data_IF_726302488974
#
_entry.id   IF_726302488974
#
_cell.length_a   1.000
_cell.length_b   1.000
_cell.length_c   1.000
_cell.angle_alpha   90.00
_cell.angle_beta   90.00
_cell.angle_gamma   90.00
#
_symmetry.space_group_name_H-M   'P 1'
#
loop_
_entity.id
_entity.type
_entity.pdbx_description
1 polymer ?
#
# COMPACT_ATOMS: atom_id res chain seq x y z
N UNK A 1 12.73 -1.78 -7.44
CA UNK A 1 11.12 -1.39 -6.94
C UNK A 1 11.01 -1.26 -5.65
N UNK A 2 10.35 0.09 -5.01
CA UNK A 2 9.96 0.82 -3.80
C UNK A 2 8.93 0.24 -3.21
N UNK A 3 8.77 0.05 -2.23
CA UNK A 3 7.78 -0.15 -1.08
C UNK A 3 7.69 0.95 0.05
N UNK A 4 5.97 1.89 -0.47
CA UNK A 4 5.67 2.82 0.10
C UNK A 4 5.05 2.22 1.51
N UNK A 5 5.18 2.72 2.48
CA UNK A 5 4.31 2.24 3.64
C UNK A 5 3.22 3.10 4.23
N UNK A 6 1.66 2.87 3.69
CA UNK A 6 0.86 3.69 4.84
C UNK A 6 0.41 2.77 5.79
N UNK A 7 -0.73 3.77 6.85
CA UNK A 7 -1.40 2.78 7.43
C UNK A 7 -2.85 2.84 7.05
N UNK A 8 -3.40 1.55 6.91
CA UNK A 8 -4.59 1.19 5.98
C UNK A 8 -5.74 2.16 7.18
N UNK A 9 -5.69 2.16 8.39
CA UNK A 9 -6.58 3.16 8.93
C UNK A 9 -7.23 4.43 8.63
N UNK A 10 -6.18 5.49 7.80
CA UNK A 10 -5.96 7.15 7.74
C UNK A 10 -6.08 6.63 6.00
N UNK A 11 -6.34 8.25 5.26
CA UNK A 11 -6.24 8.42 3.91
C UNK A 11 -4.61 8.47 3.96
N UNK A 12 -3.77 8.14 2.80
CA UNK A 12 -2.50 9.05 3.08
C UNK A 12 -2.66 10.32 3.20
N UNK A 13 -1.13 10.56 3.91
CA UNK A 13 -0.80 12.39 3.86
C UNK A 13 -0.62 13.04 2.85
N UNK A 14 -0.38 14.23 2.84
CA UNK A 14 0.19 14.92 1.57
C UNK A 14 1.52 14.64 1.37
N UNK A 15 2.54 14.76 2.67
CA UNK A 15 3.58 13.64 2.42
C UNK A 15 3.72 12.35 1.66
N UNK A 16 2.65 11.57 2.10
CA UNK A 16 2.53 10.07 1.53
C UNK A 16 2.09 11.08 -0.34
N UNK A 17 1.51 10.99 -0.65
CA UNK A 17 0.91 11.47 -1.70
C UNK A 17 2.04 12.10 -2.83
N UNK A 18 2.79 13.09 -1.70
CA UNK A 18 3.75 14.00 -2.62
C UNK A 18 4.96 13.01 -3.24
N UNK A 19 5.36 11.76 -2.05
CA UNK A 19 6.56 10.79 -1.98
C UNK A 19 6.16 10.02 -3.51
N UNK A 20 4.71 9.51 -3.67
CA UNK A 20 3.88 8.78 -4.74
C UNK A 20 4.30 9.54 -5.96
N UNK A 21 4.00 10.77 -5.74
CA UNK A 21 4.40 11.05 -7.43
C UNK A 21 5.35 11.83 -7.42
N UNK A 22 6.79 11.70 -7.04
CA UNK A 22 7.65 11.92 -6.71
C UNK A 22 8.62 10.52 -7.32
N UNK A 23 7.83 8.98 -6.96
CA UNK A 23 8.37 8.27 -7.55
C UNK A 23 7.76 7.71 -9.03
N UNK A 24 6.43 8.08 -9.17
CA UNK A 24 6.01 8.28 -10.63
C UNK A 24 6.59 9.33 -11.76
N UNK A 25 6.92 10.44 -11.11
CA UNK A 25 7.56 11.01 -12.21
C UNK A 25 8.97 10.49 -12.37
N UNK A 26 9.72 9.59 -11.92
CA UNK A 26 10.77 9.04 -12.56
C UNK A 26 10.65 7.33 -12.67
N UNK A 27 9.06 6.96 -12.95
CA UNK A 27 8.47 5.58 -13.66
C UNK A 27 9.22 4.90 -12.37
N UNK A 28 9.45 4.73 -11.20
CA UNK A 28 9.98 4.10 -10.14
C UNK A 28 8.54 3.01 -10.11
N UNK A 29 8.60 1.49 -10.35
CA UNK A 29 7.94 0.79 -10.15
C UNK A 29 7.88 0.79 -8.23
N UNK A 30 6.52 1.06 -7.73
CA UNK A 30 5.91 1.12 -6.84
C UNK A 30 4.92 -0.03 -5.89
N UNK A 31 5.31 -0.59 -4.83
CA UNK A 31 4.08 -1.24 -4.34
C UNK A 31 3.59 -0.52 -2.75
N UNK A 32 2.58 -0.67 -2.64
CA UNK A 32 2.03 0.66 -1.40
C UNK A 32 1.28 -0.68 -0.87
N UNK A 33 2.07 -0.50 0.84
CA UNK A 33 2.30 -1.80 1.80
C UNK A 33 1.09 -1.11 2.96
N UNK A 34 0.09 -1.28 2.84
CA UNK A 34 -0.80 -0.85 4.00
C UNK A 34 -0.81 -1.82 4.92
N UNK A 35 -0.45 -1.09 6.20
CA UNK A 35 0.05 -1.41 7.24
C UNK A 35 -1.15 -2.00 8.42
N UNK A 36 -1.05 -2.45 9.46
CA UNK A 36 -1.96 -2.48 10.52
C UNK A 36 -3.27 -3.03 10.18
N UNK A 37 -3.58 -3.85 9.08
CA UNK A 37 -4.74 -4.57 8.63
C UNK A 37 -5.65 -4.87 9.81
N UNK A 38 -5.09 -5.69 10.75
CA UNK A 38 -5.75 -5.92 11.86
C UNK A 38 -6.26 -5.20 12.86
N UNK A 39 -6.28 -3.87 12.89
CA UNK A 39 -6.79 -2.94 13.42
C UNK A 39 -8.02 -2.66 12.74
N UNK A 40 -8.13 -3.23 11.84
CA UNK A 40 -9.86 -2.90 11.14
C UNK A 40 -10.19 -4.42 11.19
N UNK A 41 -11.83 -4.17 10.93
CA UNK A 41 -12.47 -5.91 10.15
C UNK A 41 -12.38 -5.74 8.78
N UNK A 42 -12.13 -7.21 8.76
CA UNK A 42 -11.73 -7.46 7.67
C UNK A 42 -12.82 -7.26 6.61
N UNK A 43 -14.05 -7.35 6.96
CA UNK A 43 -14.89 -6.59 5.49
C UNK A 43 -14.69 -5.07 4.98
N UNK A 44 -13.82 -4.69 5.69
CA UNK A 44 -13.15 -2.89 5.99
C UNK A 44 -12.15 -2.97 4.64
N UNK A 45 -11.34 -3.59 4.45
CA UNK A 45 -10.44 -3.64 3.89
C UNK A 45 -10.37 -3.08 2.45
N UNK A 46 -11.22 -4.20 1.93
CA UNK A 46 -11.34 -3.48 0.61
C UNK A 46 -11.76 -1.82 0.20
N UNK A 47 -12.66 -0.92 1.14
CA UNK A 47 -12.93 -0.29 1.36
C UNK A 47 -11.60 1.25 1.70
N UNK A 48 -10.87 0.68 2.56
CA UNK A 48 -10.29 1.57 3.06
C UNK A 48 -8.52 1.32 2.26
N UNK A 49 -8.64 0.20 1.06
CA UNK A 49 -8.08 -0.07 0.12
C UNK A 49 -8.06 0.95 -0.83
N UNK A 50 -9.43 0.94 -0.97
CA UNK A 50 -10.48 2.20 -2.15
C UNK A 50 -9.90 3.34 -2.09
N UNK A 51 -9.79 3.66 -0.66
CA UNK A 51 -9.47 5.32 -0.35
C UNK A 51 -8.15 5.55 -0.68
N UNK A 52 -7.21 4.83 -0.16
CA UNK A 52 -5.80 4.78 -0.42
C UNK A 52 -5.53 4.69 -1.95
N UNK A 53 -6.57 4.56 -2.85
CA UNK A 53 -6.19 4.02 -3.83
C UNK A 53 -6.41 5.71 -5.00
N UNK A 54 -7.51 6.23 -4.25
CA UNK A 54 -8.44 7.26 -5.04
C UNK A 54 -7.13 8.86 -4.45
N UNK A 55 -6.98 8.56 -3.03
CA UNK A 55 -6.19 9.21 -2.82
C UNK A 55 -5.02 9.65 -3.51
N UNK A 56 -3.93 8.31 -3.50
CA UNK A 56 -2.81 8.17 -3.95
C UNK A 56 -2.76 8.96 -5.68
N UNK A 57 -3.99 8.57 -5.89
CA UNK A 57 -4.06 8.57 -7.61
C UNK A 57 -3.48 7.23 -8.36
N UNK A 58 -3.65 5.89 -7.80
CA UNK A 58 -2.70 4.86 -7.93
C UNK A 58 -2.49 4.65 -9.67
N UNK A 59 -1.24 4.53 -9.91
CA UNK A 59 -0.98 4.08 -11.36
C UNK A 59 -1.65 2.49 -11.41
N UNK A 60 -2.24 2.40 -12.68
CA UNK A 60 -2.80 0.89 -12.71
C UNK A 60 -1.93 -0.55 -12.72
N UNK A 61 -0.37 -0.19 -12.40
CA UNK A 61 1.23 -0.91 -12.69
C UNK A 61 1.27 -1.08 -11.45
N UNK A 62 1.07 -0.34 -10.55
CA UNK A 62 1.21 -0.15 -9.23
C UNK A 62 0.10 -1.03 -8.27
N UNK A 63 0.64 -1.50 -7.17
CA UNK A 63 -0.47 -2.43 -6.28
C UNK A 63 -0.29 -2.02 -5.37
N UNK A 64 -1.87 -2.32 -4.22
CA UNK A 64 -1.36 -1.98 -2.77
C UNK A 64 -1.92 -3.55 -1.96
N UNK A 65 -0.88 -3.77 -1.01
CA UNK A 65 -0.90 -4.91 -0.15
C UNK A 65 -1.30 -4.54 0.90
N UNK A 66 -2.39 -5.06 1.63
CA UNK A 66 -2.87 -4.95 3.17
C UNK A 66 -1.84 -5.80 3.93
N UNK A 67 -1.56 -5.17 5.21
CA UNK A 67 -0.17 -6.08 5.95
C UNK A 67 -0.90 -5.92 7.26
N UNK A 68 -0.35 -6.72 7.88
CA UNK A 68 -0.46 -6.90 9.53
C UNK A 68 0.84 -7.51 10.29
N UNK A 69 1.72 -7.29 10.66
CA UNK A 69 2.74 -7.74 11.41
C UNK A 69 2.00 -8.78 12.51
N UNK A 70 0.98 -8.24 12.90
CA UNK A 70 0.92 -9.18 14.03
C UNK A 70 0.10 -11.09 14.01
N UNK A 71 -0.84 -10.56 12.82
CA UNK A 71 -1.79 -11.31 12.36
C UNK A 71 -0.94 -12.27 10.92
N UNK A 72 0.09 -11.54 10.51
CA UNK A 72 0.97 -12.22 9.26
C UNK A 72 0.00 -12.10 7.87
N UNK A 73 -1.32 -11.24 7.87
CA UNK A 73 -1.65 -11.20 7.02
C UNK A 73 -1.28 -10.06 5.89
N UNK A 74 -1.10 -10.98 4.65
CA UNK A 74 -0.47 -9.98 3.43
C UNK A 74 0.79 -10.61 3.25
N UNK A 75 1.41 -11.08 4.62
CA UNK A 75 3.33 -11.47 4.64
C UNK A 75 3.52 -11.97 3.12
N UNK A 76 2.79 -13.07 2.98
CA UNK A 76 2.88 -13.77 2.29
C UNK A 76 3.33 -13.39 0.75
N UNK A 77 2.13 -12.65 0.53
CA UNK A 77 2.51 -11.80 -0.71
C UNK A 77 3.74 -10.42 -1.11
N UNK A 78 4.25 -10.01 0.24
CA UNK A 78 4.81 -9.20 0.58
C UNK A 78 6.22 -9.92 0.09
N UNK A 79 6.65 -11.25 0.36
CA UNK A 79 7.57 -12.23 0.36
C UNK A 79 7.57 -12.16 -1.14
N UNK A 80 6.29 -12.81 -1.91
CA UNK A 80 6.61 -12.96 -3.18
C UNK A 80 6.89 -11.85 -4.38
N UNK A 81 6.70 -10.87 -3.71
CA UNK A 81 7.07 -9.96 -4.43
C UNK A 81 8.20 -9.55 -4.63
N UNK A 82 9.05 -9.47 -3.33
CA UNK A 82 10.48 -9.10 -2.77
C UNK A 82 10.71 -9.74 -3.63
N UNK A 83 11.02 -11.03 -3.79
CA UNK A 83 12.13 -12.23 -4.16
C UNK A 83 11.66 -12.18 -5.77
N UNK A 84 10.71 -11.51 -6.57
CA UNK A 84 10.44 -11.75 -7.89
C UNK A 84 11.04 -10.58 -8.37
N UNK A 85 11.93 -9.26 -7.56
CA UNK A 85 12.54 -8.55 -8.24
C UNK A 85 14.00 -8.97 -8.71
#
# INVERSE_FOLDING_TARGET
MIFLIVDIRHEPSEDDCLMYEYLKHYNIPTTIIATKADKIGKTLIPRHIKVIKNKLNLSVNDKIVPFSSETKYGLEEVFFRFYLL
#
